data_IF_565354447888
#
_entry.id   IF_565354447888
#
_cell.length_a   1.000
_cell.length_b   1.000
_cell.length_c   1.000
_cell.angle_alpha   90.00
_cell.angle_beta   90.00
_cell.angle_gamma   90.00
#
_symmetry.space_group_name_H-M   'P 1'
#
loop_
_entity.id
_entity.type
_entity.pdbx_description
1 polymer ?
#
# COMPACT_ATOMS: atom_id res chain seq x y z
N UNK A 1 38.68 11.05 -52.99
CA UNK A 1 38.22 12.16 -52.26
C UNK A 1 37.66 12.10 -51.52
N UNK A 2 36.98 11.87 -50.51
CA UNK A 2 36.78 13.24 -49.17
C UNK A 2 35.66 13.73 -49.70
N UNK A 3 34.32 13.35 -48.46
CA UNK A 3 34.39 13.26 -47.29
C UNK A 3 32.66 13.32 -47.56
N UNK A 4 32.16 13.00 -46.13
CA UNK A 4 31.50 13.54 -45.13
C UNK A 4 30.32 12.57 -44.57
N UNK A 5 30.99 11.85 -43.42
CA UNK A 5 29.86 11.69 -42.68
C UNK A 5 29.53 12.73 -41.92
N UNK A 6 28.70 13.09 -41.74
CA UNK A 6 27.85 14.28 -40.19
C UNK A 6 26.50 12.95 -39.31
N UNK A 7 27.78 12.99 -38.52
CA UNK A 7 26.75 12.21 -36.85
C UNK A 7 25.62 13.46 -36.75
N UNK A 8 24.56 12.56 -36.32
CA UNK A 8 23.13 12.95 -36.02
C UNK A 8 22.88 12.57 -34.91
N UNK A 9 23.30 13.47 -33.76
CA UNK A 9 23.42 13.28 -32.43
C UNK A 9 21.92 13.31 -32.06
N UNK A 10 22.07 12.36 -30.75
CA UNK A 10 20.94 12.20 -30.21
C UNK A 10 20.17 12.68 -28.91
N UNK A 11 19.42 13.63 -28.94
CA UNK A 11 18.96 14.31 -28.53
C UNK A 11 18.81 13.38 -26.46
N UNK A 12 19.42 13.80 -25.61
CA UNK A 12 19.88 12.85 -24.12
C UNK A 12 17.87 12.72 -23.58
N UNK A 13 17.25 11.97 -23.48
CA UNK A 13 16.53 11.87 -22.19
C UNK A 13 17.28 12.38 -21.07
N UNK A 14 16.23 13.44 -20.81
CA UNK A 14 17.20 13.76 -18.64
C UNK A 14 15.79 12.98 -17.73
N UNK A 15 16.57 12.68 -16.74
CA UNK A 15 15.64 12.14 -16.04
C UNK A 15 14.76 12.92 -15.45
N UNK A 16 13.36 12.45 -15.00
CA UNK A 16 12.30 13.41 -14.59
C UNK A 16 13.05 13.26 -13.21
N UNK A 17 13.11 13.82 -12.29
CA UNK A 17 13.67 14.32 -11.54
C UNK A 17 12.19 13.98 -10.23
N UNK A 18 12.14 13.30 -9.27
CA UNK A 18 10.87 13.15 -8.61
C UNK A 18 10.73 14.60 -7.19
N UNK A 19 9.36 15.50 -7.91
CA UNK A 19 9.51 16.71 -7.08
C UNK A 19 8.53 16.23 -5.95
N UNK A 20 8.74 16.27 -4.62
CA UNK A 20 8.15 15.66 -3.23
C UNK A 20 8.90 14.79 -2.28
N UNK A 21 10.22 14.95 -2.16
CA UNK A 21 10.92 14.32 -1.08
C UNK A 21 10.51 14.87 0.82
N UNK A 22 9.92 16.14 0.83
CA UNK A 22 9.80 16.88 1.42
C UNK A 22 8.78 16.50 2.23
N UNK A 23 7.85 16.70 1.22
CA UNK A 23 6.29 16.69 1.62
C UNK A 23 6.19 14.99 2.39
N UNK A 24 6.60 14.12 1.30
CA UNK A 24 6.67 12.02 1.89
C UNK A 24 7.24 12.36 3.38
N UNK A 25 8.50 12.74 4.20
CA UNK A 25 9.30 12.20 5.21
C UNK A 25 7.86 12.85 5.76
N UNK A 26 6.87 13.64 6.31
CA UNK A 26 6.40 14.09 7.13
C UNK A 26 4.88 12.99 7.47
N UNK A 27 4.73 12.44 5.90
CA UNK A 27 3.40 11.48 6.47
C UNK A 27 4.21 9.93 7.41
N UNK A 28 5.92 9.43 6.76
CA UNK A 28 5.99 8.41 7.55
C UNK A 28 6.70 8.50 8.79
N UNK A 29 6.93 9.91 9.08
CA UNK A 29 7.36 10.35 10.46
C UNK A 29 5.91 10.46 11.65
N UNK A 30 5.22 10.96 11.17
CA UNK A 30 3.75 10.78 11.91
C UNK A 30 3.25 9.15 12.51
N UNK A 31 3.42 8.23 11.51
CA UNK A 31 3.50 6.67 11.47
C UNK A 31 4.70 6.22 12.67
N UNK A 32 5.70 6.72 12.56
CA UNK A 32 6.89 6.15 13.26
C UNK A 32 6.85 7.20 14.42
N UNK A 33 6.87 7.81 14.79
CA UNK A 33 7.43 9.13 15.83
C UNK A 33 6.83 9.03 17.63
N UNK A 34 5.58 8.11 17.20
CA UNK A 34 5.35 7.68 19.43
C UNK A 34 5.35 5.84 19.35
N UNK A 35 6.88 5.59 19.15
CA UNK A 35 7.25 4.96 20.50
C UNK A 35 7.15 5.43 21.91
N UNK A 36 6.56 4.82 22.43
CA UNK A 36 6.35 5.38 24.25
C UNK A 36 8.37 5.57 24.27
N UNK A 37 8.29 6.63 25.20
CA UNK A 37 9.74 6.84 25.28
C UNK A 37 10.51 6.17 26.29
N UNK A 38 10.50 4.98 26.05
CA UNK A 38 11.78 4.25 26.98
C UNK A 38 13.09 5.10 26.58
N UNK A 39 13.83 5.55 27.29
CA UNK A 39 15.43 5.93 27.48
C UNK A 39 15.96 4.71 26.87
N UNK A 40 16.06 5.02 25.32
CA UNK A 40 17.39 4.84 24.82
C UNK A 40 17.36 5.87 23.42
N UNK A 41 18.84 5.91 23.27
CA UNK A 41 19.17 7.44 22.58
C UNK A 41 18.49 7.30 20.84
N UNK A 42 17.95 8.11 20.37
CA UNK A 42 17.65 8.62 18.49
C UNK A 42 18.79 7.47 17.96
N UNK A 43 18.07 6.12 17.59
CA UNK A 43 19.00 4.83 16.91
C UNK A 43 18.89 5.73 15.45
N UNK A 44 20.30 6.46 15.22
CA UNK A 44 19.81 6.28 13.55
C UNK A 44 19.75 5.14 12.75
N UNK A 45 19.10 5.29 11.71
CA UNK A 45 18.36 3.92 11.10
C UNK A 45 20.12 3.71 10.03
N UNK A 46 20.24 2.85 9.99
CA UNK A 46 20.67 2.05 9.11
C UNK A 46 20.67 2.11 8.17
N UNK A 47 21.35 2.44 6.92
CA UNK A 47 21.22 2.58 5.22
C UNK A 47 20.24 1.26 4.87
N UNK A 48 20.56 0.30 5.46
CA UNK A 48 19.82 -1.22 4.92
C UNK A 48 18.54 -0.46 5.75
N UNK A 49 18.12 -0.15 6.73
CA UNK A 49 16.72 0.18 7.69
C UNK A 49 16.22 1.11 6.41
N UNK A 50 17.12 1.87 6.16
CA UNK A 50 16.37 3.40 5.29
C UNK A 50 16.07 2.80 3.66
N UNK A 51 16.91 1.68 3.05
CA UNK A 51 16.72 1.17 2.11
C UNK A 51 15.23 0.47 1.85
N UNK A 52 15.04 -0.57 2.88
CA UNK A 52 13.96 -0.84 3.71
C UNK A 52 12.88 0.01 3.18
N UNK A 53 12.50 0.74 4.05
CA UNK A 53 11.58 1.73 4.40
C UNK A 53 10.87 2.12 3.04
N UNK A 54 12.01 3.17 2.72
CA UNK A 54 11.90 3.64 1.35
C UNK A 54 11.47 2.76 -0.27
N UNK A 55 11.81 1.71 -0.19
CA UNK A 55 11.21 0.73 -0.87
C UNK A 55 9.57 -0.38 -0.93
N UNK A 56 9.69 -0.01 0.40
CA UNK A 56 8.22 -0.41 0.91
C UNK A 56 7.37 0.79 0.80
N UNK A 57 7.89 2.38 0.54
CA UNK A 57 6.80 3.26 0.37
C UNK A 57 6.71 3.49 -1.11
N UNK A 58 7.57 3.36 -1.96
CA UNK A 58 7.85 3.18 -3.38
C UNK A 58 6.56 2.33 -3.99
N UNK A 59 6.76 0.92 -3.34
CA UNK A 59 5.64 -0.16 -3.43
C UNK A 59 4.17 0.43 -3.04
N UNK A 60 4.13 1.23 -1.88
CA UNK A 60 2.95 1.53 -1.45
C UNK A 60 2.14 2.81 -1.94
N UNK A 61 2.66 3.34 -2.99
CA UNK A 61 2.38 4.12 -3.47
C UNK A 61 2.53 4.75 -5.05
N UNK A 62 2.60 3.51 -5.00
CA UNK A 62 2.54 3.02 -6.44
C UNK A 62 3.57 3.32 -7.77
N UNK A 63 4.30 3.85 -7.14
CA UNK A 63 5.97 4.65 -7.92
C UNK A 63 6.34 3.40 -8.01
N UNK A 64 6.83 2.10 -7.88
CA UNK A 64 6.98 0.84 -7.94
C UNK A 64 5.89 -0.30 -7.69
N UNK A 65 5.16 -0.16 -9.56
CA UNK A 65 3.93 -0.90 -10.11
C UNK A 65 4.19 -2.57 -9.64
N UNK A 66 2.98 -3.29 -9.16
CA UNK A 66 2.94 -4.85 -9.24
C UNK A 66 3.81 -5.23 -10.87
N UNK A 67 5.01 -5.97 -10.16
CA UNK A 67 5.76 -6.81 -11.53
C UNK A 67 6.77 -5.44 -12.42
N UNK A 68 6.65 -4.17 -11.53
CA UNK A 68 7.68 -3.55 -11.61
C UNK A 68 9.03 -3.68 -11.51
N UNK A 69 10.17 -3.61 -12.51
CA UNK A 69 11.83 -3.75 -12.06
C UNK A 69 12.04 -2.92 -10.96
N UNK A 70 13.01 -3.46 -10.22
CA UNK A 70 13.72 -2.75 -9.56
C UNK A 70 15.40 -2.66 -9.50
N UNK A 71 15.82 -1.60 -9.53
CA UNK A 71 17.46 -1.50 -9.86
C UNK A 71 18.16 -1.09 -8.74
N UNK A 72 19.03 -1.75 -7.99
CA UNK A 72 20.09 -1.95 -6.94
C UNK A 72 20.88 -0.78 -7.29
N UNK A 73 21.06 0.00 -8.49
CA UNK A 73 22.30 0.69 -8.97
C UNK A 73 21.63 2.18 -8.80
N UNK A 74 20.08 1.90 -9.16
CA UNK A 74 19.48 3.41 -9.31
C UNK A 74 19.18 3.44 -7.61
N UNK A 75 18.61 2.36 -7.21
CA UNK A 75 18.12 2.96 -4.98
C UNK A 75 19.66 3.19 -4.43
N UNK A 76 20.89 2.41 -4.95
CA UNK A 76 22.42 2.80 -4.03
C UNK A 76 22.55 4.47 -4.53
N UNK A 77 22.29 4.98 -5.80
CA UNK A 77 22.68 6.21 -5.86
C UNK A 77 22.15 7.39 -5.67
N UNK A 78 20.49 6.96 -5.17
CA UNK A 78 19.63 7.63 -4.56
C UNK A 78 19.38 7.68 -3.33
N UNK A 79 20.13 6.62 -2.57
CA UNK A 79 20.27 7.08 -0.90
C UNK A 79 22.05 7.19 -0.62
N UNK A 80 22.64 7.69 -2.04
CA UNK A 80 23.98 7.79 -1.31
C UNK A 80 24.62 6.60 -1.31
N UNK A 81 24.56 5.30 -1.30
CA UNK A 81 25.06 4.39 -0.53
C UNK A 81 25.91 3.46 -1.78
N UNK A 82 26.43 2.31 -0.88
CA UNK A 82 26.33 1.15 -1.99
C UNK A 82 25.53 0.11 -2.00
N UNK A 83 26.33 -0.53 -3.06
CA UNK A 83 24.92 -1.83 -3.23
C UNK A 83 24.60 -2.64 -2.11
N UNK A 84 25.56 -2.98 -1.64
CA UNK A 84 25.03 -4.31 -0.56
C UNK A 84 24.34 -3.83 0.37
N UNK A 85 23.98 -2.82 0.90
CA UNK A 85 22.92 -2.42 1.94
C UNK A 85 22.14 -2.01 1.17
N UNK A 86 21.53 -1.95 -0.01
CA UNK A 86 20.46 -2.21 -0.78
C UNK A 86 19.83 -3.62 -1.30
N UNK A 87 20.78 -4.46 -1.36
CA UNK A 87 20.64 -5.66 -2.27
C UNK A 87 19.86 -6.68 -0.52
N UNK A 88 20.58 -6.17 0.36
CA UNK A 88 19.93 -6.74 2.06
C UNK A 88 18.50 -6.14 2.16
N UNK A 89 18.51 -4.94 2.25
CA UNK A 89 16.84 -4.83 2.25
C UNK A 89 15.91 -5.29 1.02
N UNK A 90 16.65 -5.25 -0.24
CA UNK A 90 15.92 -6.23 -1.63
C UNK A 90 15.17 -8.13 -1.20
N UNK A 91 16.42 -8.04 -0.38
CA UNK A 91 16.49 -9.49 -0.08
C UNK A 91 15.71 -9.85 0.96
N UNK A 92 15.32 -8.90 1.81
CA UNK A 92 14.67 -8.70 3.65
C UNK A 92 12.97 -8.65 2.84
N UNK A 93 12.60 -7.70 1.87
CA UNK A 93 11.23 -7.82 0.75
C UNK A 93 11.22 -8.64 -0.10
N UNK A 94 12.18 -9.54 -0.69
CA UNK A 94 11.73 -10.74 -1.24
C UNK A 94 11.62 -12.25 0.12
N UNK A 95 12.05 -11.98 1.08
CA UNK A 95 11.52 -13.17 1.97
C UNK A 95 10.25 -12.92 2.86
N UNK A 96 10.06 -11.86 2.18
CA UNK A 96 8.31 -10.97 2.93
C UNK A 96 7.64 -10.83 1.95
N UNK A 97 7.82 -11.56 0.87
CA UNK A 97 6.64 -12.13 -0.15
C UNK A 97 6.60 -10.04 -1.15
N UNK A 98 7.34 -9.09 -0.83
CA UNK A 98 6.58 -8.06 -1.55
C UNK A 98 7.79 -7.84 -2.56
N UNK A 99 8.67 -8.28 -2.85
CA UNK A 99 10.13 -8.76 -4.35
C UNK A 99 9.64 -10.03 -4.30
N UNK A 100 10.10 -10.43 -5.91
CA UNK A 100 10.52 -11.40 -6.32
C UNK A 100 11.50 -11.62 -7.31
N UNK A 101 11.91 -12.69 -7.81
CA UNK A 101 13.10 -12.60 -9.30
C UNK A 101 12.62 -13.02 -9.99
N UNK A 102 12.89 -12.19 -11.00
CA UNK A 102 12.19 -12.23 -12.36
C UNK A 102 13.20 -13.18 -12.84
N UNK A 103 12.58 -13.80 -13.89
CA UNK A 103 12.94 -14.86 -14.81
C UNK A 103 14.36 -14.24 -15.66
N UNK A 104 14.29 -12.77 -15.80
CA UNK A 104 15.59 -12.19 -16.13
C UNK A 104 16.85 -12.20 -15.22
N UNK A 105 16.79 -13.03 -14.04
CA UNK A 105 17.25 -12.65 -13.47
C UNK A 105 17.42 -11.25 -12.16
N UNK A 106 16.58 -10.31 -12.99
CA UNK A 106 16.70 -8.81 -11.75
C UNK A 106 15.45 -9.36 -10.83
N UNK A 107 15.24 -8.09 -9.85
CA UNK A 107 13.88 -8.07 -8.58
C UNK A 107 12.98 -7.63 -9.52
N UNK A 108 12.04 -7.68 -9.21
CA UNK A 108 10.41 -7.11 -9.73
C UNK A 108 9.59 -6.75 -8.06
N UNK A 109 8.76 -6.06 -7.82
CA UNK A 109 7.43 -5.91 -7.34
C UNK A 109 7.04 -7.26 -7.44
N UNK A 110 6.35 -7.90 -6.42
CA UNK A 110 5.55 -9.39 -6.38
C UNK A 110 4.16 -8.86 -7.32
N UNK A 111 3.80 -9.60 -7.37
CA UNK A 111 2.57 -9.95 -8.67
C UNK A 111 1.20 -11.13 -7.37
N UNK A 112 0.71 -10.52 -6.90
CA UNK A 112 -0.36 -11.20 -6.05
C UNK A 112 -1.44 -12.16 -7.41
N UNK A 113 -1.13 -13.81 -7.21
CA UNK A 113 -2.68 -14.46 -7.70
C UNK A 113 -3.48 -14.25 -7.05
N UNK A 114 -4.55 -14.95 -7.48
CA UNK A 114 -6.10 -15.07 -6.88
C UNK A 114 -6.39 -15.65 -5.76
N UNK A 115 -5.41 -16.95 -5.48
CA UNK A 115 -4.76 -17.50 -4.50
C UNK A 115 -4.33 -17.30 -3.37
N UNK A 116 -3.13 -16.09 -3.91
CA UNK A 116 -2.32 -15.92 -2.75
C UNK A 116 -3.16 -14.64 -2.01
N UNK A 117 -4.36 -13.91 -2.94
CA UNK A 117 -5.58 -12.81 -2.10
C UNK A 117 -6.02 -13.86 -0.97
N UNK A 118 -6.82 -14.80 -1.14
CA UNK A 118 -7.71 -15.61 -0.67
C UNK A 118 -6.55 -16.02 0.41
N UNK A 119 -5.32 -16.32 0.44
CA UNK A 119 -4.59 -17.02 1.49
C UNK A 119 -4.17 -15.38 2.63
N UNK A 120 -3.86 -14.26 2.00
CA UNK A 120 -3.15 -12.90 2.55
C UNK A 120 -4.94 -13.31 3.58
N UNK A 121 -6.23 -13.49 2.77
CA UNK A 121 -7.30 -12.44 3.40
C UNK A 121 -7.62 -13.80 4.82
N UNK A 122 -7.41 -15.08 4.49
CA UNK A 122 -7.36 -16.43 5.42
C UNK A 122 -6.33 -16.02 6.93
N UNK A 123 -5.29 -15.40 6.11
CA UNK A 123 -4.28 -15.19 7.77
C UNK A 123 -5.22 -13.51 8.60
N UNK A 124 -5.39 -12.77 7.54
CA UNK A 124 -6.30 -11.78 8.44
C UNK A 124 -7.30 -11.62 9.53
N UNK A 125 -8.03 -13.11 8.67
CA UNK A 125 -9.23 -13.62 9.76
C UNK A 125 -8.56 -13.91 11.24
N UNK A 126 -7.86 -14.75 10.75
CA UNK A 126 -7.41 -15.87 11.69
C UNK A 126 -6.76 -14.72 13.24
N UNK A 127 -5.92 -13.87 12.53
CA UNK A 127 -4.99 -12.82 13.24
C UNK A 127 -5.62 -11.72 14.18
N UNK A 128 -6.14 -10.93 13.29
CA UNK A 128 -6.94 -9.99 13.67
C UNK A 128 -8.42 -10.13 14.19
N UNK A 129 -8.92 -11.39 13.92
CA UNK A 129 -10.17 -11.28 14.72
C UNK A 129 -9.52 -11.36 15.83
N UNK A 130 -8.70 -12.48 16.61
CA UNK A 130 -8.28 -12.89 17.55
C UNK A 130 -7.73 -11.37 17.90
N UNK A 131 -7.18 -10.63 17.91
CA UNK A 131 -6.70 -9.38 18.13
C UNK A 131 -7.91 -8.31 18.74
N UNK A 132 -8.63 -8.49 17.40
CA UNK A 132 -10.10 -7.82 18.26
C UNK A 132 -10.85 -8.30 18.92
N UNK A 133 -10.65 -9.13 19.54
CA UNK A 133 -11.24 -9.90 20.77
C UNK A 133 -10.06 -9.76 22.21
N UNK A 134 -9.11 -9.54 21.82
CA UNK A 134 -8.27 -9.58 22.61
C UNK A 134 -7.79 -7.67 23.34
N UNK A 135 -8.19 -6.95 22.42
CA UNK A 135 -8.03 -5.66 22.33
C UNK A 135 -9.37 -5.24 23.50
N UNK A 136 -10.46 -5.78 22.42
CA UNK A 136 -12.11 -5.40 23.66
C UNK A 136 -12.19 -5.80 24.72
N UNK A 137 -10.94 -6.98 25.23
CA UNK A 137 -10.93 -6.87 26.87
C UNK A 137 -10.25 -6.13 27.38
N UNK A 138 -9.77 -4.85 26.89
CA UNK A 138 -8.69 -3.73 27.91
C UNK A 138 -9.28 -2.40 27.75
N UNK A 139 -9.36 -1.50 28.49
CA UNK A 139 -10.12 -0.60 28.72
C UNK A 139 -9.13 0.60 27.57
N UNK A 140 -9.79 1.04 26.67
CA UNK A 140 -9.17 1.92 25.19
C UNK A 140 -8.73 3.30 26.23
N UNK A 141 -7.53 3.70 25.95
CA UNK A 141 -6.89 4.90 26.73
C UNK A 141 -8.21 5.92 25.76
N UNK A 142 -8.51 7.04 26.19
CA UNK A 142 -8.97 8.20 25.57
C UNK A 142 -8.02 8.84 23.97
N UNK A 143 -6.98 8.98 24.49
CA UNK A 143 -5.71 9.15 23.11
C UNK A 143 -5.84 8.59 22.04
N UNK A 144 -6.01 7.11 21.97
CA UNK A 144 -6.17 6.28 21.57
C UNK A 144 -7.23 5.95 20.88
N UNK A 145 -8.01 6.52 21.14
CA UNK A 145 -9.93 6.41 21.08
C UNK A 145 -10.13 7.41 19.71
N UNK A 146 -9.15 8.81 20.18
CA UNK A 146 -9.34 10.17 19.44
C UNK A 146 -8.37 10.17 18.39
N UNK A 147 -7.54 9.12 18.34
CA UNK A 147 -6.20 8.72 17.44
C UNK A 147 -7.73 7.96 16.70
N UNK A 148 -8.25 7.18 16.63
CA UNK A 148 -9.29 6.19 15.83
C UNK A 148 -10.12 6.68 15.06
N UNK A 149 -10.83 7.57 16.07
CA UNK A 149 -11.79 8.72 15.60
C UNK A 149 -11.30 9.19 14.67
N UNK A 150 -10.28 9.93 14.69
CA UNK A 150 -9.31 10.76 13.63
C UNK A 150 -9.63 10.13 12.39
N UNK A 151 -9.30 9.06 12.21
CA UNK A 151 -8.58 7.98 11.09
C UNK A 151 -10.04 7.53 10.31
N UNK A 152 -10.66 7.26 11.75
CA UNK A 152 -12.23 7.58 10.88
C UNK A 152 -12.81 8.56 9.93
N UNK A 153 -12.83 9.87 10.58
CA UNK A 153 -13.46 10.72 10.54
C UNK A 153 -12.70 11.48 8.70
N UNK A 154 -11.30 11.01 8.50
CA UNK A 154 -10.68 11.29 7.63
C UNK A 154 -11.39 10.34 6.33
N UNK A 155 -11.60 9.42 6.29
CA UNK A 155 -12.17 8.37 5.71
C UNK A 155 -13.86 9.09 5.22
N UNK A 156 -14.40 9.52 6.16
CA UNK A 156 -15.62 10.45 5.70
C UNK A 156 -15.36 11.28 5.45
N UNK A 157 -14.55 12.30 5.18
CA UNK A 157 -13.88 13.87 4.51
C UNK A 157 -13.88 12.97 3.20
N UNK A 158 -13.09 11.99 2.86
CA UNK A 158 -12.86 11.26 1.18
C UNK A 158 -14.32 11.49 0.76
N UNK A 159 -14.82 10.49 1.56
CA UNK A 159 -16.35 9.68 1.07
C UNK A 159 -17.42 11.44 0.64
N UNK A 160 -16.97 12.45 1.10
CA UNK A 160 -17.77 13.50 1.47
C UNK A 160 -17.50 14.46 0.24
N UNK A 161 -15.79 14.38 0.20
CA UNK A 161 -15.03 14.90 -1.29
C UNK A 161 -15.70 14.53 -2.17
N UNK A 162 -15.55 13.43 -2.88
CA UNK A 162 -15.58 12.45 -3.72
C UNK A 162 -17.42 12.82 -4.10
N UNK A 163 -18.48 12.44 -2.79
CA UNK A 163 -19.71 12.84 -3.43
C UNK A 163 -20.01 14.11 -4.06
N UNK A 164 -19.17 15.15 -3.58
CA UNK A 164 -19.58 16.28 -4.27
C UNK A 164 -18.60 16.91 -5.67
N UNK A 165 -17.68 15.80 -5.51
CA UNK A 165 -17.19 16.31 -7.34
C UNK A 165 -18.17 15.55 -7.84
N UNK A 166 -17.68 15.38 -9.43
CA UNK A 166 -18.39 14.71 -10.30
C UNK A 166 -17.27 13.41 -10.89
N UNK A 167 -16.15 13.16 -9.94
CA UNK A 167 -15.44 11.98 -9.90
C UNK A 167 -16.78 10.98 -9.53
N UNK A 168 -16.20 9.45 -10.48
CA UNK A 168 -16.99 8.13 -10.26
C UNK A 168 -16.50 7.40 -9.08
N UNK A 169 -14.41 7.64 -8.97
CA UNK A 169 -13.63 6.58 -7.69
C UNK A 169 -12.81 8.06 -7.79
N UNK A 170 -12.28 7.70 -6.30
CA UNK A 170 -10.77 8.39 -5.78
C UNK A 170 -10.17 8.54 -6.65
N UNK A 171 -9.14 9.55 -7.24
CA UNK A 171 -8.07 9.63 -7.67
C UNK A 171 -6.65 9.35 -6.76
N UNK A 172 -5.54 9.27 -7.66
CA UNK A 172 -4.39 8.60 -6.95
C UNK A 172 -4.22 8.85 -5.95
N UNK A 173 -3.96 10.43 -5.68
CA UNK A 173 -3.56 11.84 -4.23
C UNK A 173 -4.94 11.31 -3.32
N UNK A 174 -5.86 11.38 -3.61
CA UNK A 174 -7.06 10.87 -2.89
C UNK A 174 -6.99 9.33 -2.24
N UNK A 175 -6.70 7.93 -2.66
CA UNK A 175 -6.68 6.79 -3.01
C UNK A 175 -5.42 6.55 -1.97
N UNK A 176 -4.01 7.88 -2.19
CA UNK A 176 -3.14 7.44 -1.19
C UNK A 176 -3.01 7.57 0.44
N UNK A 177 -4.28 8.84 0.24
CA UNK A 177 -4.79 9.26 1.53
C UNK A 177 -5.81 8.23 2.31
N UNK A 178 -6.72 7.83 1.41
CA UNK A 178 -7.30 6.58 1.70
C UNK A 178 -6.41 5.10 2.81
N UNK A 179 -5.57 4.89 1.57
CA UNK A 179 -5.08 3.55 2.01
C UNK A 179 -3.83 4.19 3.33
N UNK A 180 -3.68 5.58 3.53
CA UNK A 180 -2.50 5.85 4.81
C UNK A 180 -3.45 5.41 6.36
N UNK A 181 -4.91 5.99 5.77
CA UNK A 181 -6.20 6.11 6.69
C UNK A 181 -6.61 4.46 7.40
N UNK A 182 -6.27 3.48 6.28
CA UNK A 182 -6.94 2.35 6.44
C UNK A 182 -5.99 1.73 7.22
N UNK A 183 -4.71 1.93 6.67
CA UNK A 183 -3.23 0.95 7.46
C UNK A 183 -3.14 1.21 8.49
N UNK A 184 -3.46 2.98 8.51
CA UNK A 184 -3.19 3.28 10.24
C UNK A 184 -4.02 3.30 11.10
N UNK A 185 -5.50 3.03 10.67
CA UNK A 185 -6.85 2.40 11.68
C UNK A 185 -6.35 1.01 12.28
N UNK A 186 -5.77 0.15 10.96
CA UNK A 186 -5.20 -1.17 11.55
C UNK A 186 -4.30 -1.60 12.71
N UNK A 187 -3.57 -0.96 12.17
CA UNK A 187 -1.73 -0.68 12.53
C UNK A 187 -1.85 -0.03 14.40
N UNK A 188 -2.84 1.20 14.37
CA UNK A 188 -2.88 1.62 15.98
C UNK A 188 -3.67 0.12 16.20
N UNK A 189 -4.93 -0.29 15.86
CA UNK A 189 -5.20 -1.23 16.79
C UNK A 189 -4.73 -2.07 17.34
N UNK A 190 -3.90 -2.76 16.27
CA UNK A 190 -3.31 -3.63 16.23
C UNK A 190 -1.95 -3.47 17.10
N UNK A 191 -1.79 -2.28 17.23
CA UNK A 191 -0.51 -2.35 18.11
C UNK A 191 -0.80 -2.03 19.76
N UNK A 192 -2.31 -1.80 19.98
CA UNK A 192 -2.72 -2.01 21.63
C UNK A 192 -3.26 -3.45 21.60
N UNK A 193 -2.88 -4.40 20.97
CA UNK A 193 -2.66 -5.94 21.45
C UNK A 193 -1.25 -6.27 22.16
N UNK A 194 -0.09 -5.37 22.37
CA UNK A 194 1.21 -5.22 23.14
C UNK A 194 2.29 -6.56 22.32
N UNK A 195 1.57 -7.41 21.17
CA UNK A 195 2.69 -8.27 20.71
C UNK A 195 2.81 -7.90 19.21
N UNK A 196 4.70 -7.14 19.07
CA UNK A 196 4.96 -6.58 18.26
C UNK A 196 5.03 -7.83 16.73
N UNK A 197 5.65 -9.08 17.22
CA UNK A 197 5.35 -10.38 16.10
C UNK A 197 3.85 -10.37 15.46
N UNK A 198 2.73 -10.38 16.29
CA UNK A 198 1.56 -10.27 15.34
C UNK A 198 1.25 -8.87 14.58
N UNK A 199 1.95 -8.28 15.13
CA UNK A 199 1.76 -6.29 14.72
C UNK A 199 2.52 -6.62 13.26
N UNK A 200 3.63 -7.17 13.13
CA UNK A 200 4.43 -6.92 11.94
C UNK A 200 3.97 -7.86 10.90
N UNK A 201 3.40 -9.10 11.34
CA UNK A 201 2.87 -10.25 10.36
C UNK A 201 1.38 -9.25 9.78
N UNK A 202 0.47 -8.78 10.39
CA UNK A 202 -0.88 -8.12 10.25
C UNK A 202 -0.30 -6.89 9.06
N UNK A 203 0.56 -6.06 9.62
CA UNK A 203 1.02 -4.80 9.02
C UNK A 203 1.52 -5.48 7.37
N UNK A 204 2.53 -6.30 7.33
CA UNK A 204 3.16 -7.28 6.27
C UNK A 204 2.08 -7.79 4.99
N UNK A 205 1.25 -8.17 5.89
CA UNK A 205 0.31 -8.87 4.75
C UNK A 205 -0.76 -8.41 4.40
N UNK A 206 -1.15 -6.79 5.70
CA UNK A 206 -2.20 -5.69 4.89
C UNK A 206 -1.39 -4.63 3.52
N UNK A 207 -0.26 -4.74 3.66
CA UNK A 207 0.99 -4.40 2.79
C UNK A 207 0.67 -4.77 1.59
N UNK A 208 1.29 -6.06 1.25
CA UNK A 208 0.59 -7.10 0.33
C UNK A 208 -0.38 -6.67 -0.59
N UNK A 209 -1.39 -6.78 0.28
CA UNK A 209 -2.80 -6.57 -0.47
C UNK A 209 -2.90 -5.25 -0.81
N UNK A 210 -2.97 -3.81 0.00
CA UNK A 210 -2.69 -2.31 -0.45
C UNK A 210 -1.91 -2.53 -1.75
N UNK A 211 -1.22 -2.92 -2.05
CA UNK A 211 -0.01 -2.94 -3.50
C UNK A 211 -0.74 -3.14 -4.59
N UNK A 212 -1.99 -4.33 -4.24
CA UNK A 212 -3.05 -4.65 -5.73
C UNK A 212 -3.67 -3.43 -5.47
N UNK A 213 -4.65 -2.92 -4.93
CA UNK A 213 -5.32 -2.07 -4.37
C UNK A 213 -5.50 -0.25 -5.41
N UNK A 214 -3.70 -0.31 -5.21
CA UNK A 214 -3.45 1.57 -5.79
C UNK A 214 -3.17 0.72 -7.69
N UNK A 215 -3.34 0.13 -7.89
CA UNK A 215 -3.41 -0.24 -9.29
C UNK A 215 -4.45 -0.44 -10.37
N UNK A 216 -5.74 -0.31 -9.74
CA UNK A 216 -7.25 -1.15 -10.53
C UNK A 216 -8.25 0.27 -10.25
N UNK A 217 -7.88 1.50 -9.63
CA UNK A 217 -8.88 2.10 -9.97
C UNK A 217 -9.39 2.42 -7.94
N UNK A 218 -9.75 3.56 -8.23
CA UNK A 218 -9.91 4.32 -6.29
C UNK A 218 -11.41 3.51 -6.50
N UNK A 219 -11.28 3.84 -5.10
CA UNK A 219 -12.91 3.15 -4.34
C UNK A 219 -14.27 4.00 -5.01
N UNK A 220 -15.25 3.66 -4.63
CA UNK A 220 -16.09 4.87 -5.24
C UNK A 220 -16.76 5.53 -3.71
N UNK A 221 -17.84 6.30 -3.45
CA UNK A 221 -18.34 6.47 -2.41
C UNK A 221 -18.97 5.61 -1.85
N UNK A 222 -19.92 4.76 -2.33
CA UNK A 222 -20.46 3.41 -1.43
C UNK A 222 -19.28 2.72 -0.97
N UNK A 223 -18.49 2.31 -1.36
CA UNK A 223 -17.04 1.71 -0.88
C UNK A 223 -16.71 2.22 0.47
N UNK A 224 -16.74 3.44 0.17
CA UNK A 224 -15.73 4.36 1.04
C UNK A 224 -16.99 4.45 2.39
N UNK A 225 -17.86 4.28 2.32
CA UNK A 225 -19.41 4.30 3.34
C UNK A 225 -19.27 3.36 4.16
N UNK A 226 -19.10 2.13 3.06
CA UNK A 226 -18.88 0.76 3.86
C UNK A 226 -17.84 0.41 5.16
N UNK A 227 -16.04 1.06 4.01
CA UNK A 227 -15.20 0.70 4.95
C UNK A 227 -15.51 1.36 6.36
N UNK A 228 -15.76 3.08 6.18
CA UNK A 228 -15.84 3.81 7.62
C UNK A 228 -16.77 3.34 8.41
N UNK A 229 -18.01 2.71 8.05
CA UNK A 229 -19.12 2.14 8.95
C UNK A 229 -18.60 1.61 9.40
N UNK A 230 -17.72 -0.27 8.80
CA UNK A 230 -16.86 -1.11 9.77
C UNK A 230 -15.89 -1.02 10.42
N UNK A 231 -15.11 0.30 10.01
CA UNK A 231 -14.38 0.84 11.29
C UNK A 231 -14.77 1.60 12.49
N UNK A 232 -15.81 2.39 12.30
CA UNK A 232 -16.70 2.68 13.33
C UNK A 232 -17.28 2.01 14.46
N UNK A 233 -18.20 0.30 13.68
CA UNK A 233 -18.65 -0.69 14.26
C UNK A 233 -17.88 -1.06 15.42
N UNK A 234 -16.35 -1.45 14.74
CA UNK A 234 -14.98 -2.04 15.03
C UNK A 234 -14.49 -0.68 16.51
N UNK A 235 -14.54 0.16 16.22
CA UNK A 235 -13.89 1.10 17.56
C UNK A 235 -15.16 1.58 18.13
N UNK A 236 -16.37 0.96 18.22
CA UNK A 236 -17.13 1.45 19.09
C UNK A 236 -17.76 0.08 19.99
N UNK A 237 -17.44 -0.80 19.19
CA UNK A 237 -17.54 -2.46 20.48
C UNK A 237 -16.42 -2.33 20.94
N UNK A 238 -15.33 -2.05 20.26
CA UNK A 238 -13.94 -1.72 21.34
C UNK A 238 -14.07 -0.94 22.27
N UNK A 239 -14.30 0.48 22.27
CA UNK A 239 -14.51 1.34 23.24
C UNK A 239 -15.57 0.69 24.31
N UNK A 240 -16.81 -0.06 23.92
CA UNK A 240 -17.63 -0.72 25.14
C UNK A 240 -17.50 -2.16 25.53
N UNK A 241 -15.75 -2.39 25.71
CA UNK A 241 -15.23 -3.78 25.72
C UNK A 241 -16.06 -4.85 25.48
N UNK A 242 -16.81 -4.79 24.01
CA UNK A 242 -17.61 -5.78 23.05
C UNK A 242 -16.85 -6.64 22.51
N UNK A 243 -16.94 -7.88 23.37
CA UNK A 243 -15.28 -8.90 22.10
C UNK A 243 -16.35 -9.23 21.22
N UNK A 244 -17.68 -9.72 21.26
CA UNK A 244 -18.24 -10.88 20.36
C UNK A 244 -18.75 -9.90 19.19
N UNK A 245 -18.98 -8.24 19.53
CA UNK A 245 -19.42 -6.96 18.91
C UNK A 245 -17.96 -6.78 18.04
N UNK A 246 -16.84 -6.58 18.25
CA UNK A 246 -15.43 -6.33 18.12
C UNK A 246 -15.48 -7.33 16.71
N UNK A 247 -15.12 -8.39 17.24
CA UNK A 247 -14.36 -9.73 16.37
C UNK A 247 -15.49 -10.05 15.22
N UNK A 248 -17.09 -10.07 15.56
CA UNK A 248 -18.17 -9.88 14.62
C UNK A 248 -17.81 -8.66 13.51
N UNK A 249 -17.95 -7.33 13.77
CA UNK A 249 -17.45 -6.15 13.00
C UNK A 249 -16.53 -6.57 12.50
N UNK A 250 -15.40 -7.02 12.91
CA UNK A 250 -13.78 -7.16 12.08
C UNK A 250 -14.13 -8.20 11.19
N UNK A 251 -14.50 -9.30 11.32
CA UNK A 251 -14.81 -10.35 10.61
C UNK A 251 -15.74 -9.94 8.94
N UNK A 252 -16.68 -9.36 9.52
CA UNK A 252 -17.62 -8.61 8.08
C UNK A 252 -16.62 -7.59 7.60
N UNK A 253 -16.14 -7.17 7.91
CA UNK A 253 -15.05 -6.07 7.19
C UNK A 253 -13.96 -6.85 6.35
N UNK A 254 -13.07 -7.83 6.88
CA UNK A 254 -12.88 -8.41 6.32
C UNK A 254 -13.07 -9.50 5.29
N UNK A 255 -13.97 -9.70 5.44
CA UNK A 255 -14.78 -10.68 4.03
C UNK A 255 -15.54 -9.54 3.09
N UNK A 256 -15.92 -8.26 3.10
CA UNK A 256 -16.86 -7.51 2.15
C UNK A 256 -15.13 -6.88 1.21
N UNK A 257 -14.40 -6.72 1.97
CA UNK A 257 -12.80 -6.36 1.96
C UNK A 257 -12.21 -7.86 0.87
N UNK A 258 -12.55 -8.96 0.93
CA UNK A 258 -12.04 -10.17 0.63
C UNK A 258 -12.54 -10.12 -0.99
N UNK A 259 -13.81 -10.08 -0.59
CA UNK A 259 -15.33 -9.89 -1.93
C UNK A 259 -15.03 -9.04 -2.76
N UNK A 260 -14.39 -7.65 -2.55
CA UNK A 260 -14.33 -6.35 -3.35
C UNK A 260 -12.81 -6.84 -4.27
N UNK A 261 -11.86 -7.29 -3.02
CA UNK A 261 -10.51 -7.67 -4.04
C UNK A 261 -10.36 -8.37 -5.36
N UNK A 262 -11.50 -9.85 -4.71
CA UNK A 262 -11.14 -10.78 -5.56
C UNK A 262 -12.09 -10.12 -6.88
N UNK A 263 -13.18 -9.74 -6.56
CA UNK A 263 -13.72 -8.70 -8.24
C UNK A 263 -13.02 -8.23 -8.76
N UNK A 264 -12.28 -7.07 -8.08
CA UNK A 264 -11.37 -6.29 -8.80
C UNK A 264 -10.59 -7.27 -9.87
N UNK A 265 -9.80 -8.29 -8.90
CA UNK A 265 -9.01 -9.28 -9.46
C UNK A 265 -9.24 -10.07 -11.08
N UNK A 266 -10.60 -10.39 -10.70
CA UNK A 266 -11.05 -11.23 -11.52
C UNK A 266 -11.78 -10.21 -12.65
N UNK A 267 -12.11 -9.00 -12.48
CA UNK A 267 -12.44 -8.08 -13.52
C UNK A 267 -10.72 -7.64 -14.58
N UNK A 268 -9.58 -7.15 -13.68
CA UNK A 268 -8.58 -7.09 -14.51
C UNK A 268 -7.78 -8.39 -15.17
N UNK A 269 -8.02 -9.34 -14.55
CA UNK A 269 -7.83 -10.37 -15.90
C UNK A 269 -8.36 -10.80 -16.88
N UNK A 270 -9.77 -10.34 -16.64
CA UNK A 270 -10.74 -10.36 -18.34
C UNK A 270 -10.13 -9.48 -18.64
N UNK A 271 -9.93 -8.06 -18.10
CA UNK A 271 -9.45 -7.17 -19.56
C UNK A 271 -8.27 -7.60 -19.47
N UNK A 272 -7.24 -7.86 -19.30
CA UNK A 272 -5.90 -8.46 -19.63
C UNK A 272 -6.38 -9.54 -20.73
N UNK A 273 -7.43 -10.76 -20.37
CA UNK A 273 -7.20 -11.38 -21.74
C UNK A 273 -7.73 -10.74 -22.68
N UNK A 274 -8.92 -9.95 -22.48
CA UNK A 274 -9.17 -9.03 -23.92
C UNK A 274 -7.91 -8.85 -24.51
N UNK A 275 -7.66 -7.69 -24.04
CA UNK A 275 -6.51 -7.04 -24.55
C UNK A 275 -5.19 -8.05 -25.45
N UNK A 276 -4.92 -9.36 -24.82
CA UNK A 276 -4.17 -9.75 -25.30
C UNK A 276 -4.57 -11.11 -25.96
N UNK A 277 -6.34 -11.15 -26.51
CA UNK A 277 -6.78 -11.73 -27.84
C UNK A 277 -7.26 -10.55 -28.96
N UNK A 278 -7.13 -9.32 -28.46
CA UNK A 278 -7.28 -8.46 -30.14
C UNK A 278 -5.98 -8.21 -31.07
N UNK A 279 -6.55 -8.63 -32.40
CA UNK A 279 -4.77 -8.03 -33.19
C UNK A 279 -4.79 -7.01 -33.09
N UNK A 280 -3.25 -7.15 -33.47
CA UNK A 280 -2.03 -6.03 -33.29
C UNK A 280 -2.18 -4.85 -34.23
N UNK A 281 -3.40 -4.86 -35.48
CA UNK A 281 -4.02 -3.83 -36.23
C UNK A 281 -5.27 -2.83 -35.82
N UNK A 282 -5.48 -3.40 -33.80
CA UNK A 282 -6.33 -2.40 -33.28
C UNK A 282 -5.91 -1.58 -32.72
N UNK A 283 -4.64 -0.82 -32.86
CA UNK A 283 -4.22 -0.01 -31.69
C UNK A 283 -4.68 1.44 -32.40
N UNK A 284 -5.84 1.45 -31.40
CA UNK A 284 -6.79 2.90 -31.97
C UNK A 284 -5.78 4.20 -30.98
N UNK A 285 -4.62 3.98 -30.78
CA UNK A 285 -3.90 5.17 -30.19
C UNK A 285 -3.37 5.86 -30.90
N UNK A 286 -2.90 5.10 -32.00
CA UNK A 286 -1.72 5.96 -33.31
C UNK A 286 -2.82 6.27 -34.28
N UNK A 287 -3.83 6.17 -34.46
CA UNK A 287 -4.75 7.04 -34.87
C UNK A 287 -4.99 8.18 -35.07
N UNK A 288 -4.98 8.89 -33.99
CA UNK A 288 -5.54 10.69 -33.23
C UNK A 288 -4.29 11.76 -33.15
N UNK A 289 -3.12 11.31 -34.18
CA UNK A 289 -2.19 12.48 -33.97
C UNK A 289 -1.90 12.66 -35.46
N UNK A 290 -2.58 12.01 -36.44
CA UNK A 290 -2.82 13.09 -37.75
C UNK A 290 -3.86 13.46 -38.58
N UNK A 291 -4.23 14.65 -38.10
CA UNK A 291 -5.39 15.78 -38.33
C UNK A 291 -5.45 17.00 -37.85
#
# INVERSE_FOLDING_TARGET
MRDGAKAMARSGDKPLRPRGLAAREKLYSVQMSRRPKTHHGTRDLSIREKAYLYIQQLIADGTLPAGGGISELLLAKELGSSRTPIREAMNQLAAEGLLSQSQSGGMVVAQLSREDIVELYEMREALEIYAAGKIARLSLRPADQVRLQNLVDEVAKLEKELTKSKQKSLDKQQMERFIACDLGFHALLMSMTNNSRLQKIINDTRLLISIFAIHRGGHDAATLKSIREYHQMILDAVARQDCEGAMSALARHIQASREERLAEYDEWKREASLRDSMPVFFDIHKMGQHG
#
